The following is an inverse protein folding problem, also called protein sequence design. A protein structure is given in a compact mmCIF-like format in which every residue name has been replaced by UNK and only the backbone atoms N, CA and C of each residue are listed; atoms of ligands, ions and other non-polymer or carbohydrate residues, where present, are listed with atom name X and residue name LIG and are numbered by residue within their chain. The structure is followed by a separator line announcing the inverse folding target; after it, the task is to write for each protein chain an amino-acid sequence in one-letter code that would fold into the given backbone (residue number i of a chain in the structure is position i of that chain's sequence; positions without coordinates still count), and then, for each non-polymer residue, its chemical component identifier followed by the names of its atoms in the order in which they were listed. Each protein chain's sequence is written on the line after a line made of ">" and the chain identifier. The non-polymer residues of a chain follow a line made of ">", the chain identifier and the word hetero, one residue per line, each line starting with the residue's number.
data_IF_418990669893
#
_entry.id   IF_418990669893
#
_cell.length_a   1.000
_cell.length_b   1.000
_cell.length_c   1.000
_cell.angle_alpha   90.00
_cell.angle_beta   90.00
_cell.angle_gamma   90.00
#
_symmetry.space_group_name_H-M   'P 1'
#
loop_
_entity.id
_entity.type
_entity.pdbx_description
1 polymer ?
#
# COMPACT_ATOMS: atom_id res chain seq x y z
N UNK A 1 17.53 12.00 -22.87
CA UNK A 1 17.00 13.57 -22.58
C UNK A 1 17.34 15.23 -23.17
N UNK A 2 17.05 14.69 -24.45
CA UNK A 2 17.63 16.38 -25.07
C UNK A 2 16.55 17.18 -24.29
N UNK A 3 15.57 16.62 -24.46
CA UNK A 3 14.23 18.39 -24.10
C UNK A 3 14.51 18.29 -22.60
N UNK A 4 15.31 17.53 -21.66
CA UNK A 4 15.16 18.52 -20.69
C UNK A 4 16.52 19.64 -20.61
N UNK A 5 17.39 19.00 -21.38
CA UNK A 5 18.50 19.85 -21.44
C UNK A 5 17.88 20.88 -22.02
N UNK A 6 17.10 21.10 -23.16
CA UNK A 6 16.68 22.28 -24.05
C UNK A 6 15.53 22.87 -22.94
N UNK A 7 14.63 22.35 -22.32
CA UNK A 7 13.73 23.27 -21.21
C UNK A 7 14.96 24.27 -20.22
N UNK A 8 15.65 23.21 -19.81
CA UNK A 8 16.66 24.28 -18.99
C UNK A 8 17.78 24.84 -19.08
N UNK A 9 17.55 24.99 -20.61
CA UNK A 9 18.55 26.27 -21.52
C UNK A 9 17.49 27.19 -21.28
N UNK A 10 16.06 26.82 -22.49
CA UNK A 10 15.24 27.90 -22.58
C UNK A 10 14.50 28.68 -21.08
N UNK A 11 14.24 27.93 -20.36
CA UNK A 11 14.21 28.45 -19.01
C UNK A 11 15.84 29.92 -18.38
N UNK A 12 16.91 29.21 -17.91
CA UNK A 12 17.73 30.22 -17.86
C UNK A 12 18.01 31.38 -18.85
N UNK A 13 17.57 31.33 -20.26
CA UNK A 13 17.54 32.18 -20.66
C UNK A 13 15.74 32.98 -21.58
N UNK A 14 15.52 32.86 -20.29
CA UNK A 14 13.48 33.06 -20.47
C UNK A 14 13.15 33.16 -21.72
N UNK A 15 13.40 32.02 -22.09
CA UNK A 15 12.62 31.59 -24.22
C UNK A 15 11.80 30.60 -23.82
N UNK A 16 11.12 30.47 -22.63
CA UNK A 16 10.35 29.21 -22.62
C UNK A 16 9.40 29.56 -23.78
N UNK A 17 8.66 30.70 -24.27
CA UNK A 17 7.65 31.39 -25.12
C UNK A 17 7.57 31.01 -26.13
N UNK A 18 8.97 30.99 -26.75
CA UNK A 18 9.13 30.21 -28.32
C UNK A 18 8.96 29.02 -28.33
N UNK A 19 8.21 27.98 -26.93
CA UNK A 19 7.90 26.91 -27.38
C UNK A 19 6.86 26.43 -27.06
N UNK A 20 5.88 27.67 -27.33
CA UNK A 20 3.95 27.26 -26.76
C UNK A 20 3.74 26.81 -27.73
N UNK A 21 3.95 26.72 -29.20
CA UNK A 21 3.84 26.25 -30.24
C UNK A 21 3.67 24.69 -30.53
N UNK A 22 4.57 24.21 -29.50
CA UNK A 22 4.95 23.08 -29.34
C UNK A 22 5.00 21.98 -28.36
N UNK A 23 4.22 22.69 -27.39
CA UNK A 23 4.18 22.22 -26.05
C UNK A 23 2.87 21.01 -26.17
N UNK A 24 2.02 21.08 -26.53
CA UNK A 24 1.20 19.98 -26.94
C UNK A 24 1.63 19.34 -27.44
N UNK A 25 2.13 19.17 -28.85
CA UNK A 25 2.64 17.89 -29.36
C UNK A 25 4.01 17.10 -28.31
N UNK A 26 4.89 17.83 -27.41
CA UNK A 26 5.61 17.35 -26.81
C UNK A 26 5.12 16.60 -25.58
N UNK A 27 4.08 17.33 -24.77
CA UNK A 27 3.28 17.06 -24.07
C UNK A 27 2.52 15.71 -24.34
N UNK A 28 2.20 15.23 -25.51
CA UNK A 28 1.32 13.70 -25.89
C UNK A 28 2.69 12.78 -26.26
N UNK A 29 3.75 13.25 -26.89
CA UNK A 29 4.81 12.16 -26.54
C UNK A 29 5.55 12.35 -25.43
N UNK A 30 5.26 12.65 -24.50
CA UNK A 30 5.73 12.51 -23.11
C UNK A 30 5.05 11.48 -22.69
N UNK A 31 5.40 9.92 -22.56
CA UNK A 31 4.77 8.87 -21.22
C UNK A 31 5.20 9.01 -19.73
N UNK A 32 4.53 9.03 -19.34
CA UNK A 32 4.59 9.25 -17.59
C UNK A 32 5.65 7.65 -17.50
N UNK A 33 4.88 6.89 -17.78
CA UNK A 33 5.11 5.18 -17.72
C UNK A 33 5.96 4.51 -16.61
N UNK A 34 6.35 3.49 -17.23
CA UNK A 34 7.41 2.75 -16.54
C UNK A 34 8.58 2.69 -16.56
N UNK A 35 9.18 4.19 -15.96
CA UNK A 35 10.49 4.97 -16.10
C UNK A 35 11.08 5.23 -15.08
N UNK A 36 12.42 5.01 -14.84
CA UNK A 36 13.32 4.84 -13.88
C UNK A 36 13.32 6.01 -13.31
N UNK A 37 13.53 6.56 -12.07
CA UNK A 37 13.70 7.67 -10.82
C UNK A 37 13.96 8.95 -12.16
N UNK A 38 15.02 8.78 -12.27
CA UNK A 38 15.76 9.82 -12.66
C UNK A 38 15.46 10.42 -14.03
N UNK A 39 14.46 9.50 -14.51
CA UNK A 39 13.49 10.18 -16.06
C UNK A 39 12.44 10.67 -15.63
N UNK A 40 11.90 10.35 -14.48
CA UNK A 40 10.37 10.79 -13.67
C UNK A 40 10.92 12.00 -13.15
N UNK A 41 11.68 12.34 -12.38
CA UNK A 41 12.68 13.64 -12.30
C UNK A 41 12.59 14.80 -13.12
N UNK A 42 13.24 14.55 -13.99
CA UNK A 42 13.49 15.71 -15.06
C UNK A 42 11.84 15.56 -16.29
N UNK A 43 11.22 14.58 -16.29
CA UNK A 43 10.02 14.89 -16.88
C UNK A 43 8.79 15.81 -15.52
N UNK A 44 9.60 15.80 -14.05
CA UNK A 44 8.77 16.61 -13.62
C UNK A 44 9.13 18.26 -13.70
N UNK A 45 10.57 18.20 -14.08
CA UNK A 45 10.81 19.74 -14.55
C UNK A 45 10.18 20.39 -15.82
N UNK A 46 10.79 19.53 -16.52
CA UNK A 46 9.58 19.30 -18.11
C UNK A 46 8.12 19.94 -17.66
N UNK A 47 7.52 19.00 -17.08
CA UNK A 47 5.78 18.89 -17.05
C UNK A 47 5.57 20.48 -16.26
N UNK A 48 6.60 20.99 -15.22
CA UNK A 48 6.23 21.97 -14.30
C UNK A 48 6.56 23.63 -15.22
N UNK A 49 7.76 23.38 -16.08
CA UNK A 49 7.96 24.45 -17.17
C UNK A 49 6.99 25.00 -18.04
N UNK A 50 6.30 23.76 -18.83
CA UNK A 50 5.41 23.49 -19.51
C UNK A 50 3.86 24.07 -19.43
N UNK A 51 4.02 24.08 -17.61
CA UNK A 51 2.54 24.08 -17.20
C UNK A 51 1.59 22.98 -17.59
N UNK A 52 1.75 21.99 -17.59
CA UNK A 52 1.49 20.90 -17.51
C UNK A 52 0.52 20.18 -16.70
N UNK A 53 -0.73 20.90 -15.62
CA UNK A 53 -0.72 20.37 -13.97
C UNK A 53 -0.87 18.75 -14.11
N UNK A 54 -1.35 18.00 -15.06
CA UNK A 54 -2.04 17.18 -14.87
C UNK A 54 -1.20 15.59 -14.81
N UNK A 55 -0.06 16.21 -15.69
CA UNK A 55 0.95 15.23 -16.46
C UNK A 55 2.10 15.02 -15.38
N UNK A 56 2.29 16.63 -14.56
CA UNK A 56 3.18 16.50 -13.61
C UNK A 56 2.42 16.19 -12.04
N UNK A 57 1.28 16.31 -12.01
CA UNK A 57 0.70 15.69 -11.03
C UNK A 57 0.90 14.04 -11.16
N UNK A 58 0.77 13.62 -12.29
CA UNK A 58 0.69 11.96 -12.57
C UNK A 58 2.03 11.55 -12.31
N UNK A 59 3.13 12.15 -12.80
CA UNK A 59 4.82 12.19 -12.33
C UNK A 59 5.10 12.30 -10.96
N UNK A 60 4.43 13.50 -10.31
CA UNK A 60 5.06 13.21 -8.75
C UNK A 60 3.99 12.35 -7.84
N UNK A 61 2.68 11.82 -8.42
CA UNK A 61 2.00 10.42 -7.63
C UNK A 61 3.19 8.98 -7.95
N UNK A 62 3.63 9.14 -9.04
CA UNK A 62 4.60 8.12 -9.28
C UNK A 62 5.91 7.85 -8.48
N UNK A 63 6.75 9.32 -8.53
CA UNK A 63 7.70 9.54 -7.00
C UNK A 63 7.14 9.25 -6.03
N UNK A 64 6.13 9.86 -5.82
CA UNK A 64 5.86 9.16 -4.13
C UNK A 64 5.41 7.88 -4.14
N UNK A 65 4.68 6.98 -5.09
CA UNK A 65 4.04 5.60 -4.74
C UNK A 65 5.20 4.71 -5.00
N UNK A 66 6.15 4.76 -6.19
CA UNK A 66 7.35 4.21 -6.71
C UNK A 66 8.65 3.96 -5.85
N UNK A 67 8.80 5.34 -5.25
CA UNK A 67 10.36 5.20 -5.09
C UNK A 67 10.92 4.94 -3.33
N UNK A 68 11.64 4.30 -3.28
CA UNK A 68 11.67 4.29 -1.61
C UNK A 68 12.12 5.45 -0.73
N UNK A 69 11.77 5.37 0.46
CA UNK A 69 12.29 6.45 1.43
C UNK A 69 13.55 6.34 1.42
N UNK A 70 14.34 7.69 1.03
CA UNK A 70 15.90 7.81 1.69
C UNK A 70 16.57 7.19 0.24
N UNK A 71 15.83 7.18 -0.63
CA UNK A 71 16.47 7.55 -2.00
C UNK A 71 17.04 8.67 -2.44
N UNK A 72 18.56 8.57 -2.34
CA UNK A 72 18.96 9.98 -2.20
C UNK A 72 19.11 10.44 -3.52
N UNK A 73 17.90 11.51 -2.96
CA UNK A 73 18.07 12.70 -4.30
C UNK A 73 19.31 13.50 -4.74
N UNK A 74 20.13 13.27 -3.75
CA UNK A 74 21.51 13.52 -3.79
C UNK A 74 22.81 12.99 -3.89
N UNK A 75 22.80 12.02 -5.07
CA UNK A 75 23.72 11.15 -5.26
C UNK A 75 23.69 12.20 -6.99
N UNK A 76 25.00 11.75 -7.29
CA UNK A 76 25.97 12.23 -8.74
C UNK A 76 24.86 11.83 -10.20
N UNK A 77 24.07 11.50 -9.91
CA UNK A 77 22.84 11.11 -10.64
C UNK A 77 21.64 11.84 -10.58
N UNK A 78 21.35 12.79 -10.12
CA UNK A 78 20.28 13.62 -9.81
C UNK A 78 20.16 14.46 -10.43
N UNK A 79 19.14 15.47 -11.79
CA UNK A 79 19.13 16.10 -12.24
C UNK A 79 19.41 17.75 -12.04
N UNK A 80 19.82 18.36 -12.84
CA UNK A 80 20.78 19.96 -11.84
C UNK A 80 19.90 20.53 -11.60
N UNK A 81 18.48 20.45 -12.33
CA UNK A 81 17.46 21.56 -11.79
C UNK A 81 16.21 20.70 -11.57
N UNK A 82 15.12 21.09 -10.64
CA UNK A 82 14.19 20.63 -9.73
C UNK A 82 13.43 21.57 -9.78
N UNK A 83 11.60 20.93 -9.79
CA UNK A 83 10.37 22.04 -9.82
C UNK A 83 10.97 22.69 -7.73
N UNK A 84 10.81 24.11 -7.66
CA UNK A 84 11.17 24.12 -6.60
C UNK A 84 10.48 23.87 -5.30
N UNK A 85 10.81 23.47 -4.24
CA UNK A 85 9.96 22.40 -3.19
C UNK A 85 9.35 21.19 -2.84
N UNK A 86 9.84 20.43 -4.69
CA UNK A 86 9.61 19.25 -4.78
C UNK A 86 10.18 18.08 -4.18
N UNK A 87 11.37 18.39 -3.70
CA UNK A 87 12.30 17.46 -2.79
C UNK A 87 11.27 17.62 -1.11
N UNK A 88 10.90 18.17 -0.82
CA UNK A 88 10.28 18.39 0.61
C UNK A 88 8.58 18.27 0.04
N UNK A 89 8.10 18.45 -0.73
CA UNK A 89 6.78 18.09 -0.69
C UNK A 89 6.64 16.60 -1.12
N UNK A 90 7.63 15.73 -1.56
CA UNK A 90 8.00 14.26 -1.76
C UNK A 90 7.85 13.31 -0.45
N UNK A 91 9.31 14.01 -0.18
CA UNK A 91 9.31 13.37 1.73
C UNK A 91 8.46 13.86 2.90
N UNK A 92 7.85 14.94 2.55
CA UNK A 92 6.15 15.00 3.70
C UNK A 92 5.15 14.38 2.82
N UNK A 93 5.00 14.13 1.47
CA UNK A 93 3.59 13.63 0.82
C UNK A 93 3.89 11.73 1.10
N UNK A 94 5.44 11.41 0.90
CA UNK A 94 5.62 9.40 1.60
C UNK A 94 5.36 9.45 2.76
N UNK A 95 6.01 10.20 3.65
CA UNK A 95 5.75 9.80 5.47
C UNK A 95 4.23 9.72 5.45
N UNK A 96 3.29 11.02 5.43
CA UNK A 96 1.85 10.92 5.34
C UNK A 96 1.73 9.80 4.66
N UNK A 97 1.59 9.37 3.47
CA UNK A 97 0.89 8.48 3.28
C UNK A 97 1.54 6.61 3.80
N UNK A 98 2.84 6.57 4.41
CA UNK A 98 2.98 5.47 4.86
C UNK A 98 2.67 5.58 6.22
N UNK A 99 2.12 6.74 7.19
CA UNK A 99 1.52 6.87 7.97
C UNK A 99 0.34 6.50 7.84
N UNK A 100 -0.60 7.21 6.73
CA UNK A 100 -1.94 6.79 6.48
C UNK A 100 -2.23 4.82 6.74
N UNK A 101 -1.43 4.35 5.94
CA UNK A 101 -1.17 2.86 5.76
C UNK A 101 -0.86 2.19 7.19
N UNK A 102 0.04 2.65 8.04
CA UNK A 102 0.66 1.95 9.46
C UNK A 102 -0.67 2.42 10.25
N UNK A 103 -1.35 3.62 10.59
CA UNK A 103 -2.35 3.79 11.49
C UNK A 103 -3.38 2.90 11.59
N UNK A 104 -4.32 2.51 10.70
CA UNK A 104 -5.22 1.29 11.11
C UNK A 104 -4.78 0.34 11.19
N UNK A 105 -3.52 -0.41 11.61
CA UNK A 105 -2.80 -1.72 11.70
C UNK A 105 -3.06 -1.16 13.27
N UNK A 106 -2.15 -0.03 14.02
CA UNK A 106 -1.78 0.12 14.91
C UNK A 106 -3.00 0.66 15.56
N UNK A 107 -3.28 1.00 15.28
CA UNK A 107 -5.53 1.61 15.61
C UNK A 107 -5.56 0.49 16.25
N UNK A 108 -6.15 -0.58 15.52
CA UNK A 108 -6.69 -2.14 15.46
C UNK A 108 -6.11 -3.19 16.99
N UNK A 109 -4.62 -3.45 16.52
CA UNK A 109 -3.70 -3.92 17.56
C UNK A 109 -4.07 -3.01 18.88
N UNK A 110 -4.03 -1.58 19.15
CA UNK A 110 -4.13 -0.97 20.48
C UNK A 110 -5.54 -1.43 20.68
N UNK A 111 -6.31 -1.63 20.15
CA UNK A 111 -8.36 -2.27 20.64
C UNK A 111 -8.16 -3.63 20.77
N UNK A 112 -7.40 -4.50 20.34
CA UNK A 112 -7.31 -5.69 20.38
C UNK A 112 -6.31 -6.13 21.73
N UNK A 113 -5.06 -5.05 21.97
CA UNK A 113 -4.85 -5.31 23.55
C UNK A 113 -5.47 -5.08 24.43
N UNK A 114 -6.16 -3.67 24.14
CA UNK A 114 -6.96 -3.18 25.68
C UNK A 114 -7.91 -3.91 25.96
N UNK A 115 -8.55 -5.15 24.81
CA UNK A 115 -9.63 -6.53 25.44
C UNK A 115 -10.93 -5.71 25.46
N UNK A 116 -11.98 -6.65 25.77
CA UNK A 116 -13.53 -6.39 26.23
C UNK A 116 -13.85 -5.82 26.82
N UNK A 117 -13.05 -4.43 27.45
CA UNK A 117 -14.04 -3.97 28.67
C UNK A 117 -14.07 -2.16 27.74
N UNK A 118 -14.30 -1.88 26.66
CA UNK A 118 -14.94 -0.87 25.77
C UNK A 118 -15.63 -1.53 25.36
N UNK A 119 -16.82 -0.22 24.44
CA UNK A 119 -18.01 -0.54 23.68
C UNK A 119 -17.78 -0.74 22.12
N UNK A 120 -16.56 -0.70 22.41
CA UNK A 120 -15.60 -0.74 20.68
C UNK A 120 -14.52 -2.10 20.75
N UNK A 121 -15.64 -3.32 20.79
CA UNK A 121 -14.71 -4.65 20.10
C UNK A 121 -14.69 -5.02 18.82
N UNK A 122 -13.83 -5.51 18.53
CA UNK A 122 -13.85 -5.45 16.94
C UNK A 122 -14.78 -7.43 16.65
N UNK A 123 -14.60 -8.01 17.75
CA UNK A 123 -15.74 -9.14 17.40
C UNK A 123 -17.10 -8.28 17.80
N UNK A 124 -18.39 -9.16 16.50
CA UNK A 124 -19.16 -9.44 16.56
C UNK A 124 -19.87 -9.84 17.48
N UNK A 125 -19.12 -11.34 17.85
CA UNK A 125 -19.28 -12.76 17.55
C UNK A 125 -20.52 -12.34 19.47
N UNK A 126 -21.55 -11.86 19.66
CA UNK A 126 -22.44 -11.90 21.25
C UNK A 126 -21.83 -13.18 21.90
N UNK A 127 -21.15 -13.06 22.77
CA UNK A 127 -21.46 -14.22 23.87
C UNK A 127 -22.44 -15.74 23.82
N UNK A 128 -22.30 -16.24 22.20
CA UNK A 128 -23.39 -17.37 22.41
C UNK A 128 -22.98 -18.49 23.45
N UNK A 129 -21.57 -18.66 23.66
CA UNK A 129 -21.41 -19.52 23.87
C UNK A 129 -20.08 -20.05 25.14
N UNK A 130 -19.67 -20.72 25.62
CA UNK A 130 -19.03 -20.22 27.06
C UNK A 130 -17.30 -20.51 26.48
N UNK A 131 -17.11 -19.68 25.20
CA UNK A 131 -16.02 -19.93 25.41
C UNK A 131 -15.36 -18.10 25.80
N UNK A 132 -14.56 -18.62 26.66
CA UNK A 132 -13.49 -17.40 27.73
C UNK A 132 -13.78 -15.93 26.44
N UNK A 133 -14.19 -14.89 27.59
CA UNK A 133 -14.32 -13.60 26.74
C UNK A 133 -13.68 -12.54 25.75
N UNK A 134 -12.66 -12.92 25.35
CA UNK A 134 -11.42 -12.87 24.79
C UNK A 134 -11.00 -13.53 23.49
N UNK A 135 -11.36 -14.56 23.54
CA UNK A 135 -10.43 -15.63 22.48
C UNK A 135 -10.62 -15.32 20.71
N UNK A 136 -12.10 -14.65 20.61
CA UNK A 136 -12.02 -14.16 19.24
C UNK A 136 -10.54 -12.80 18.88
N UNK A 137 -10.80 -11.78 19.79
CA UNK A 137 -9.68 -11.22 19.76
C UNK A 137 -8.58 -11.48 20.05
N UNK A 138 -7.69 -12.63 20.89
CA UNK A 138 -6.72 -12.98 21.06
C UNK A 138 -6.41 -13.88 20.08
N UNK A 139 -7.23 -14.56 19.10
CA UNK A 139 -6.93 -15.24 17.80
C UNK A 139 -6.20 -13.94 16.74
N UNK A 140 -7.41 -13.01 16.71
CA UNK A 140 -7.15 -11.76 15.73
C UNK A 140 -5.92 -11.09 15.92
N UNK A 141 -5.14 -10.85 17.47
CA UNK A 141 -4.13 -10.13 17.48
C UNK A 141 -3.05 -11.51 16.99
N UNK A 142 -3.32 -12.19 17.41
CA UNK A 142 -1.98 -13.47 17.12
C UNK A 142 -1.62 -13.50 15.59
N UNK A 143 -3.09 -13.58 14.53
CA UNK A 143 -3.05 -13.76 13.11
C UNK A 143 -2.42 -12.21 12.87
N UNK A 144 -2.56 -11.39 13.29
CA UNK A 144 -2.05 -10.07 12.50
C UNK A 144 -0.78 -10.03 13.07
N UNK A 145 -0.21 -10.39 14.48
CA UNK A 145 1.09 -9.98 14.99
C UNK A 145 1.73 -11.11 14.09
N UNK A 146 1.43 -11.86 13.66
CA UNK A 146 2.15 -13.06 13.29
C UNK A 146 2.06 -13.04 11.63
N UNK A 147 1.46 -12.45 10.98
CA UNK A 147 1.20 -11.59 9.42
C UNK A 147 2.52 -10.37 9.56
N UNK A 148 2.17 -9.51 10.17
CA UNK A 148 3.36 -8.49 10.60
C UNK A 148 4.94 -8.71 10.99
N UNK A 149 4.88 -9.90 11.73
CA UNK A 149 6.22 -10.60 11.86
C UNK A 149 7.17 -11.65 11.00
N UNK A 150 5.61 -12.52 9.89
CA UNK A 150 6.11 -12.89 8.68
C UNK A 150 6.88 -11.94 7.97
N UNK A 151 6.07 -10.81 7.64
CA UNK A 151 6.41 -9.40 6.80
C UNK A 151 7.92 -8.88 7.16
N UNK A 152 8.34 -9.13 8.44
CA UNK A 152 9.58 -8.27 8.89
C UNK A 152 8.94 -6.55 9.45
N UNK A 153 7.51 -6.30 9.43
CA UNK A 153 7.43 -5.04 9.66
C UNK A 153 6.79 -5.01 11.75
N UNK A 154 6.75 -5.68 12.08
CA UNK A 154 6.80 -5.72 13.80
C UNK A 154 8.17 -6.03 13.78
N UNK A 155 8.37 -5.11 15.19
CA UNK A 155 7.33 -4.07 15.51
C UNK A 155 7.04 -2.77 14.66
N UNK A 156 5.88 -1.93 14.83
CA UNK A 156 5.48 -1.33 13.77
C UNK A 156 6.57 -0.43 13.25
N UNK A 157 7.10 0.05 12.79
CA UNK A 157 8.12 1.37 12.18
C UNK A 157 7.49 2.78 12.26
N UNK A 158 8.30 3.91 12.65
CA UNK A 158 7.92 4.93 12.60
C UNK A 158 8.06 5.37 11.40
N UNK A 159 6.75 5.72 10.58
CA UNK A 159 6.90 6.05 9.07
C UNK A 159 8.03 7.04 8.55
N UNK A 160 8.86 7.49 9.08
CA UNK A 160 10.22 8.24 9.17
C UNK A 160 10.93 7.17 8.71
N UNK A 161 11.22 6.21 9.82
CA UNK A 161 12.46 4.91 9.02
C UNK A 161 12.05 4.04 8.42
N UNK A 162 10.82 3.54 7.80
CA UNK A 162 10.51 3.21 6.61
C UNK A 162 11.05 3.12 5.64
N UNK A 163 12.56 2.49 5.30
CA UNK A 163 12.97 2.70 3.88
C UNK A 163 12.19 2.43 2.73
N UNK A 164 11.42 1.25 2.62
CA UNK A 164 10.30 1.31 1.18
C UNK A 164 9.49 2.10 0.71
N UNK A 165 9.17 1.68 -0.53
CA UNK A 165 8.05 2.59 -0.97
C UNK A 165 6.48 2.58 -0.63
N UNK A 166 5.68 3.34 -0.52
CA UNK A 166 4.33 3.05 -0.16
C UNK A 166 3.65 1.76 -0.75
N UNK A 167 4.29 1.75 -2.83
CA UNK A 167 3.40 0.63 -3.53
C UNK A 167 4.13 -0.74 -2.96
N UNK A 168 5.41 -0.74 -2.13
CA UNK A 168 6.36 -1.73 -1.79
C UNK A 168 5.59 -2.18 -0.33
N UNK A 169 4.88 -1.24 0.26
CA UNK A 169 4.51 -1.44 1.81
C UNK A 169 2.80 -1.52 1.52
N UNK A 170 2.00 -1.32 0.20
CA UNK A 170 0.96 -2.14 -0.12
C UNK A 170 0.80 -3.27 -1.04
N UNK A 171 2.26 -4.05 -1.03
CA UNK A 171 2.25 -5.18 -1.74
C UNK A 171 1.41 -6.17 -1.02
N UNK A 172 0.60 -6.97 -2.11
CA UNK A 172 -0.73 -8.30 -1.27
C UNK A 172 0.64 -9.26 -0.06
N UNK A 173 1.93 -9.21 -0.34
CA UNK A 173 2.68 -9.85 0.90
C UNK A 173 2.97 -8.92 2.19
N UNK A 174 2.66 -7.65 2.20
CA UNK A 174 2.90 -6.95 3.49
C UNK A 174 2.37 -6.79 4.77
N UNK A 175 0.89 -5.85 3.40
CA UNK A 175 0.23 -5.13 4.32
C UNK A 175 -1.72 -5.32 4.07
N UNK A 176 -1.86 -5.59 2.51
CA UNK A 176 -3.18 -6.12 2.09
C UNK A 176 -3.95 -7.64 3.06
N UNK A 177 -3.47 -8.03 2.95
CA UNK A 177 -3.84 -9.17 3.81
C UNK A 177 -4.36 -9.22 5.04
N UNK A 178 -3.43 -8.02 5.61
CA UNK A 178 -3.96 -7.49 7.26
C UNK A 178 -5.12 -7.24 7.31
N UNK A 179 -5.08 -6.27 6.00
CA UNK A 179 -6.21 -5.02 6.33
C UNK A 179 -7.00 -5.96 5.69
N UNK A 180 -7.03 -7.02 5.28
CA UNK A 180 -8.51 -7.26 4.60
C UNK A 180 -8.98 -8.11 5.64
N UNK A 181 -8.27 -8.98 5.85
CA UNK A 181 -8.38 -9.66 7.53
C UNK A 181 -8.99 -9.18 8.15
N UNK A 182 -8.60 -8.27 8.60
CA UNK A 182 -9.07 -6.97 9.58
C UNK A 182 -10.39 -6.94 9.38
N UNK A 183 -10.44 -6.55 8.12
CA UNK A 183 -12.20 -5.78 8.13
C UNK A 183 -12.99 -7.27 7.49
N UNK A 184 -12.72 -8.17 7.27
CA UNK A 184 -13.47 -9.89 7.23
C UNK A 184 -13.71 -10.27 8.21
N UNK A 185 -12.67 -9.96 9.32
CA UNK A 185 -12.78 -10.60 10.65
C UNK A 185 -14.09 -10.12 11.44
N UNK A 186 -14.86 -8.57 10.53
CA UNK A 186 -15.84 -7.60 11.19
C UNK A 186 -17.04 -8.47 10.14
N UNK A 187 -17.19 -8.84 9.45
CA UNK A 187 -18.50 -9.61 8.79
C UNK A 187 -18.57 -11.43 8.53
N UNK A 188 -17.36 -12.03 9.01
CA UNK A 188 -17.29 -13.65 9.24
C UNK A 188 -16.67 -14.93 10.23
N UNK A 189 -17.22 -14.57 11.44
CA UNK A 189 -16.57 -15.81 11.83
C UNK A 189 -18.22 -16.73 11.83
N UNK A 190 -18.52 -17.27 11.22
CA UNK A 190 -19.46 -18.42 9.94
C UNK A 190 -18.88 -19.36 9.32
N UNK A 191 -17.95 -19.71 9.71
CA UNK A 191 -17.79 -21.43 9.14
C UNK A 191 -17.03 -22.03 9.67
N UNK A 192 -17.06 -22.82 10.88
CA UNK A 192 -17.65 -24.21 11.12
C UNK A 192 -16.44 -24.78 10.00
N UNK A 193 -15.15 -24.45 10.64
CA UNK A 193 -14.37 -25.09 9.56
C UNK A 193 -13.65 -26.49 10.88
N UNK A 194 -13.58 -27.26 11.24
CA UNK A 194 -13.49 -28.10 12.04
C UNK A 194 -14.21 -29.59 11.62
N UNK A 195 -15.79 -29.78 11.29
CA UNK A 195 -15.98 -31.00 11.27
C UNK A 195 -16.40 -31.49 10.19
N UNK A 196 -15.48 -31.06 8.86
CA UNK A 196 -15.28 -32.08 7.81
C UNK A 196 -14.44 -32.71 6.86
N UNK A 197 -13.68 -33.44 8.25
CA UNK A 197 -12.76 -34.05 7.84
C UNK A 197 -13.03 -35.55 8.53
N UNK A 198 -14.06 -35.40 9.23
CA UNK A 198 -14.45 -37.29 10.19
C UNK A 198 -15.55 -37.79 9.66
N UNK A 199 -16.40 -37.11 8.41
CA UNK A 199 -17.08 -37.88 7.65
C UNK A 199 -16.60 -38.69 6.58
N UNK A 200 -15.24 -39.17 5.70
CA UNK A 200 -15.24 -39.52 5.02
C UNK A 200 -13.62 -40.90 5.62
N UNK A 201 -14.13 -41.46 6.30
CA UNK A 201 -13.28 -42.24 6.83
C UNK A 201 -14.63 -43.46 7.53
N UNK A 202 -15.40 -44.34 6.91
CA UNK A 202 -15.27 -45.58 7.72
C UNK A 202 -16.43 -46.33 6.50
N UNK A 203 -15.91 -47.71 6.03
CA UNK A 203 -16.47 -48.48 4.94
C UNK A 203 -17.55 -49.53 5.46
N UNK A 204 -18.45 -49.71 5.82
CA UNK A 204 -19.39 -51.00 5.31
C UNK A 204 -20.41 -50.90 4.88
N UNK A 205 -20.16 -51.93 3.82
CA UNK A 205 -20.75 -53.20 3.70
C UNK A 205 -22.22 -53.48 3.86
N UNK A 206 -22.80 -53.72 2.72
CA UNK A 206 -23.97 -55.01 2.58
C UNK A 206 -24.65 -55.49 3.25
N UNK A 207 -25.94 -55.07 2.60
CA UNK A 207 -27.00 -56.24 2.60
C UNK A 207 -28.51 -55.88 1.70
N UNK A 208 -28.53 -56.99 0.62
CA UNK A 208 -29.73 -57.19 -0.34
C UNK A 208 -30.47 -57.91 0.78
N UNK A 209 -31.99 -57.81 0.17
CA UNK A 209 -32.64 -58.72 -0.06
C UNK A 209 -34.13 -58.28 -0.87
N UNK A 210 -33.66 -58.66 -1.72
CA UNK A 210 -35.56 -59.22 -2.55
C UNK A 210 -35.81 -60.85 -2.14
N UNK A 211 -37.18 -60.30 -1.74
CA UNK A 211 -37.68 -62.11 -1.65
C UNK A 211 -38.99 -61.38 -0.53
N UNK A 212 -40.33 -62.01 -1.29
CA UNK A 212 -41.62 -62.84 -1.10
C UNK A 212 -42.07 -62.27 0.16
N UNK A 213 -43.48 -61.74 0.11
CA UNK A 213 -45.09 -62.16 0.13
C UNK A 213 -46.33 -61.89 -0.63
#
# INVERSE_FOLDING_TARGET
>A
MKLYDLVVTADKYDCMALFQPFVAHWVLSLQVGDKHEQSLLRLSWIFYQLGHKDKYEETVTRLVMDMPNGAAVEGASTPRVLPPGLVDYLKGKKVRMIEALLRPIRTNIDKLLKGCASENSLCLQRRTNNDGPNQCESYMLGNSLRQLYENQIWPLPDPKEVLLSPRALLSPRALDGIITDLAGSCTGLSLAGHNLRRAISEPERTADPSKKK
#
